data_IF_940442707094
#
_entry.id   IF_940442707094
#
_cell.length_a   1.000
_cell.length_b   1.000
_cell.length_c   1.000
_cell.angle_alpha   90.00
_cell.angle_beta   90.00
_cell.angle_gamma   90.00
#
_symmetry.space_group_name_H-M   'P 1'
#
loop_
_entity.id
_entity.type
_entity.pdbx_description
1 polymer ?
#
# COMPACT_ATOMS: atom_id res chain seq x y z
N UNK A 1 8.98 10.41 -14.66
CA UNK A 1 7.81 10.19 -15.61
C UNK A 1 7.94 8.42 -15.53
N UNK A 2 6.65 7.74 -15.41
CA UNK A 2 7.21 6.20 -15.46
C UNK A 2 7.65 5.94 -17.01
N UNK A 3 8.60 4.87 -17.13
CA UNK A 3 8.78 4.45 -18.24
C UNK A 3 8.47 3.08 -18.75
N UNK A 4 7.77 2.38 -17.76
CA UNK A 4 7.54 0.90 -17.84
C UNK A 4 6.03 0.74 -17.98
N UNK A 5 5.24 -0.20 -18.20
CA UNK A 5 4.29 -0.41 -18.47
C UNK A 5 3.64 -1.59 -17.30
N UNK A 6 4.28 -1.73 -16.54
CA UNK A 6 3.71 -2.19 -14.78
C UNK A 6 3.17 -1.23 -14.29
N UNK A 7 1.66 -1.94 -13.86
CA UNK A 7 1.18 -1.39 -13.35
C UNK A 7 1.35 -0.86 -11.72
N UNK A 8 0.53 0.10 -11.01
CA UNK A 8 1.35 0.30 -9.59
C UNK A 8 0.74 -0.64 -9.14
N UNK A 9 1.72 -1.08 -7.76
CA UNK A 9 1.34 -2.37 -6.96
C UNK A 9 0.64 -2.18 -5.38
N UNK A 10 -0.64 -2.57 -5.38
CA UNK A 10 -1.05 -1.93 -4.49
C UNK A 10 -0.54 -3.13 -3.29
N UNK A 11 -0.74 -2.62 -2.14
CA UNK A 11 -0.09 -3.36 -1.22
C UNK A 11 -1.24 -4.54 -0.45
N UNK A 12 -1.91 -4.62 -0.63
CA UNK A 12 -3.28 -5.61 -0.56
C UNK A 12 -2.66 -6.74 -1.56
N UNK A 13 -2.10 -6.42 -2.88
CA UNK A 13 -1.50 -7.35 -3.25
C UNK A 13 -0.47 -8.30 -3.00
N UNK A 14 0.49 -7.63 -2.08
CA UNK A 14 1.47 -7.94 -1.65
C UNK A 14 1.41 -8.92 -0.34
N UNK A 15 -0.05 -8.45 0.35
CA UNK A 15 -0.10 -8.71 1.37
C UNK A 15 -0.80 -10.56 1.06
N UNK A 16 -1.81 -10.79 0.03
CA UNK A 16 -2.28 -11.69 -0.50
C UNK A 16 -1.24 -12.75 -1.48
N UNK A 17 -0.58 -12.08 -2.29
CA UNK A 17 0.43 -13.13 -2.95
C UNK A 17 1.41 -13.69 -2.25
N UNK A 18 2.48 -12.82 -1.15
CA UNK A 18 3.56 -12.97 -0.70
C UNK A 18 3.84 -13.22 0.51
N UNK A 19 2.51 -13.56 1.63
CA UNK A 19 1.94 -13.66 2.88
C UNK A 19 1.02 -14.62 2.82
N UNK A 20 -0.44 -14.44 2.73
CA UNK A 20 -1.86 -15.17 2.92
C UNK A 20 -1.76 -16.30 1.87
N UNK A 21 -1.25 -16.36 0.80
CA UNK A 21 -1.36 -17.61 0.15
C UNK A 21 -0.08 -18.72 0.48
N UNK A 22 1.34 -18.09 0.44
CA UNK A 22 2.19 -19.16 1.16
C UNK A 22 2.06 -19.41 1.99
N UNK A 23 1.74 -18.56 3.18
CA UNK A 23 1.31 -18.58 4.52
C UNK A 23 0.36 -19.99 5.15
N UNK A 24 -0.74 -20.18 4.02
CA UNK A 24 -2.11 -20.28 3.95
C UNK A 24 -2.73 -20.05 4.96
N UNK A 25 -3.12 -18.26 5.04
CA UNK A 25 -3.59 -17.92 6.03
C UNK A 25 -4.86 -17.54 5.38
N UNK A 26 -6.03 -17.45 6.19
CA UNK A 26 -7.26 -17.34 5.54
C UNK A 26 -7.79 -15.32 6.01
N UNK A 27 -8.54 -15.14 4.90
CA UNK A 27 -8.65 -13.11 4.97
C UNK A 27 -9.73 -13.37 6.42
N UNK A 28 -10.47 -14.55 6.78
CA UNK A 28 -10.86 -14.34 8.12
C UNK A 28 -10.08 -14.56 9.25
N UNK A 29 -8.83 -15.60 8.96
CA UNK A 29 -8.57 -15.83 10.20
C UNK A 29 -6.94 -14.86 10.36
N UNK A 30 -6.79 -13.80 9.08
CA UNK A 30 -6.06 -12.90 9.44
C UNK A 30 -6.71 -11.36 10.59
N UNK A 31 -7.80 -11.55 9.90
CA UNK A 31 -8.58 -10.44 10.58
C UNK A 31 -8.84 -10.83 12.08
N UNK A 32 -9.35 -11.83 12.42
CA UNK A 32 -9.45 -12.08 14.09
C UNK A 32 -8.06 -11.95 14.47
N UNK A 33 -6.77 -12.25 14.09
CA UNK A 33 -5.65 -12.58 14.49
C UNK A 33 -4.96 -11.10 14.71
N UNK A 34 -5.08 -10.21 13.72
CA UNK A 34 -5.01 -8.63 13.86
C UNK A 34 -6.15 -8.22 14.96
N UNK A 35 -7.12 -8.16 14.89
CA UNK A 35 -8.30 -7.29 16.05
C UNK A 35 -9.15 -6.59 15.22
N UNK A 36 -9.03 -6.61 13.61
CA UNK A 36 -9.81 -6.38 12.85
C UNK A 36 -10.77 -6.77 11.90
N UNK A 37 -11.20 -6.24 11.67
CA UNK A 37 -12.97 -6.93 10.94
C UNK A 37 -12.31 -7.61 9.67
N UNK A 38 -12.77 -8.55 8.86
CA UNK A 38 -12.93 -9.01 8.15
C UNK A 38 -13.01 -8.60 6.83
N UNK A 39 -14.24 -7.55 6.71
CA UNK A 39 -14.35 -6.39 5.58
C UNK A 39 -12.99 -5.76 5.15
N UNK A 40 -12.20 -5.27 6.24
CA UNK A 40 -10.76 -4.57 6.43
C UNK A 40 -10.30 -5.27 5.64
N UNK A 41 -9.86 -6.38 6.24
CA UNK A 41 -8.54 -7.11 4.99
C UNK A 41 -9.19 -7.08 3.48
N UNK A 42 -10.46 -7.67 3.76
CA UNK A 42 -11.63 -7.80 2.27
C UNK A 42 -10.99 -6.65 1.05
N UNK A 43 -10.98 -5.00 2.21
CA UNK A 43 -10.88 -4.39 1.00
C UNK A 43 -9.71 -3.35 1.01
N UNK A 44 -8.61 -3.98 1.74
CA UNK A 44 -7.02 -3.95 1.48
C UNK A 44 -6.71 -5.09 0.68
N UNK A 45 -6.98 -6.08 0.38
CA UNK A 45 -6.51 -6.97 -0.48
C UNK A 45 -7.20 -6.61 -1.99
N UNK A 46 -8.53 -6.07 -2.31
CA UNK A 46 -8.69 -5.52 -3.31
C UNK A 46 -8.40 -3.97 -3.90
N UNK A 47 -7.86 -3.74 -2.96
CA UNK A 47 -7.50 -2.53 -3.29
C UNK A 47 -7.93 -0.88 -3.38
N UNK A 48 -9.21 -1.37 -2.38
CA UNK A 48 -9.92 -0.41 -1.88
C UNK A 48 -9.96 0.14 -0.60
N UNK A 49 -9.10 -0.32 -0.11
CA UNK A 49 -8.40 0.72 1.05
C UNK A 49 -7.14 0.80 1.19
N UNK A 50 -6.32 1.79 1.92
CA UNK A 50 -5.20 2.22 1.77
C UNK A 50 -4.44 1.32 3.26
N UNK A 51 -3.28 1.19 3.54
CA UNK A 51 -2.53 0.51 4.77
C UNK A 51 -2.68 1.71 5.27
N UNK A 52 -2.57 1.77 6.46
CA UNK A 52 -2.89 3.27 7.30
C UNK A 52 -1.64 2.52 8.48
N UNK A 53 -1.06 3.82 9.61
CA UNK A 53 -0.30 3.10 10.14
C UNK A 53 -0.50 2.04 11.55
N UNK A 54 -2.57 2.10 11.45
CA UNK A 54 -2.60 1.21 12.73
C UNK A 54 -2.75 -0.60 12.18
N UNK A 55 -2.62 -0.44 11.13
CA UNK A 55 -2.88 -1.36 10.20
C UNK A 55 -1.28 -1.90 9.98
N UNK A 56 -0.21 -0.92 9.78
CA UNK A 56 1.13 -1.50 9.33
C UNK A 56 1.37 -1.63 10.90
N UNK A 57 0.90 -1.34 11.67
CA UNK A 57 1.58 -1.81 12.83
C UNK A 57 1.26 -3.05 13.94
N UNK A 58 -0.26 -3.37 12.97
CA UNK A 58 -0.58 -4.84 13.63
C UNK A 58 -0.18 -5.76 12.58
N UNK A 59 -0.24 -5.32 11.22
CA UNK A 59 0.67 -6.42 10.66
C UNK A 59 1.91 -6.80 10.61
N UNK A 60 2.94 -5.84 11.24
CA UNK A 60 4.23 -6.05 11.26
C UNK A 60 4.75 -6.83 12.60
N UNK A 61 3.54 -6.60 13.48
CA UNK A 61 3.83 -7.40 14.94
C UNK A 61 3.30 -8.46 14.67
N UNK A 62 2.39 -8.91 13.53
CA UNK A 62 1.85 -10.58 13.68
C UNK A 62 2.84 -11.32 12.38
N UNK A 63 3.85 -10.50 11.33
CA UNK A 63 4.51 -11.24 10.31
C UNK A 63 5.85 -10.74 10.80
N UNK A 64 5.83 -10.47 11.72
CA UNK A 64 7.39 -10.11 12.78
C UNK A 64 8.42 -9.07 11.95
N UNK A 65 7.58 -8.07 10.39
CA UNK A 65 8.38 -7.39 9.85
C UNK A 65 8.34 -6.17 11.07
N UNK A 66 8.21 -4.45 9.31
CA UNK A 66 7.93 -3.10 10.00
C UNK A 66 7.33 -2.64 10.05
N UNK A 67 6.50 -1.83 10.76
CA UNK A 67 5.34 -0.61 9.97
C UNK A 67 6.27 -0.33 8.84
N UNK A 68 7.21 0.12 8.29
CA UNK A 68 7.85 0.75 7.64
C UNK A 68 7.60 0.16 6.39
N UNK A 69 7.61 -1.39 6.40
CA UNK A 69 7.89 -2.12 5.31
C UNK A 69 6.12 -2.08 4.56
N UNK A 70 5.39 -2.02 5.24
CA UNK A 70 3.83 -1.94 4.40
C UNK A 70 3.33 -0.29 4.64
N UNK A 71 4.14 0.50 5.10
CA UNK A 71 3.85 2.00 4.55
C UNK A 71 4.86 2.26 3.63
N UNK A 72 5.78 1.92 3.65
CA UNK A 72 6.71 2.13 2.21
C UNK A 72 5.69 1.58 0.99
N UNK A 73 5.50 0.35 1.06
CA UNK A 73 4.28 0.05 -0.51
C UNK A 73 3.41 0.36 -0.44
N UNK A 74 2.71 1.36 0.48
CA UNK A 74 1.40 2.21 0.37
C UNK A 74 2.54 3.42 -0.33
N UNK A 75 2.74 3.91 0.50
CA UNK A 75 3.29 5.39 -0.31
C UNK A 75 4.14 4.90 -1.72
N UNK A 76 4.39 4.15 -1.83
CA UNK A 76 5.27 3.72 -3.66
C UNK A 76 3.73 3.64 -4.26
N UNK A 77 2.37 2.66 -3.78
CA UNK A 77 1.51 2.67 -4.74
C UNK A 77 0.95 4.44 -4.52
N UNK A 78 0.48 5.40 -4.03
CA UNK A 78 0.20 6.31 -4.18
C UNK A 78 1.05 7.17 -4.89
N UNK A 79 2.33 7.32 -4.31
CA UNK A 79 3.25 8.50 -6.02
C UNK A 79 3.24 7.41 -7.32
N UNK A 80 3.30 6.23 -6.86
CA UNK A 80 3.09 5.84 -8.82
C UNK A 80 2.06 6.64 -9.35
N UNK A 81 0.41 6.24 -9.00
CA UNK A 81 -1.05 6.67 -9.36
C UNK A 81 -0.94 7.74 -9.68
N UNK A 82 -0.10 9.17 -8.85
CA UNK A 82 -0.80 10.48 -8.52
C UNK A 82 0.55 10.79 -9.84
N UNK A 83 1.68 10.20 -9.46
CA UNK A 83 2.71 10.75 -10.49
C UNK A 83 2.01 10.65 -12.18
N UNK A 84 1.54 9.36 -12.64
CA UNK A 84 1.14 8.86 -13.66
C UNK A 84 -0.37 10.02 -13.79
N UNK A 85 -0.91 10.36 -12.76
CA UNK A 85 -2.37 11.21 -13.20
C UNK A 85 -1.44 12.52 -13.00
N UNK A 86 -0.70 12.92 -12.28
CA UNK A 86 -0.87 14.59 -12.21
C UNK A 86 0.42 14.94 -12.59
N UNK A 87 1.46 14.41 -12.76
CA UNK A 87 2.95 15.33 -13.33
C UNK A 87 2.94 16.14 -14.38
N UNK A 88 2.23 15.88 -15.59
CA UNK A 88 1.89 17.29 -16.47
C UNK A 88 1.68 18.71 -15.94
N UNK A 89 0.06 18.11 -14.85
CA UNK A 89 -0.23 19.07 -14.36
C UNK A 89 0.82 20.19 -13.22
N UNK A 90 1.22 18.78 -12.34
CA UNK A 90 2.16 19.63 -11.45
C UNK A 90 3.40 20.45 -12.20
N UNK A 91 3.70 20.08 -12.85
CA UNK A 91 4.76 20.60 -14.11
C UNK A 91 4.70 22.03 -14.43
N UNK A 92 3.09 22.43 -14.95
CA UNK A 92 2.06 23.89 -14.99
C UNK A 92 2.03 24.50 -14.02
N UNK A 93 1.41 23.73 -12.60
CA UNK A 93 1.03 25.12 -11.39
C UNK A 93 2.15 25.28 -10.32
N UNK A 94 3.14 24.48 -10.59
CA UNK A 94 4.32 24.55 -9.76
C UNK A 94 5.21 25.02 -9.97
N UNK A 95 5.51 26.27 -9.51
CA UNK A 95 7.10 26.81 -10.05
C UNK A 95 8.11 26.48 -9.04
N UNK A 96 8.79 26.28 -9.51
CA UNK A 96 10.03 26.02 -9.18
C UNK A 96 10.69 27.11 -7.79
N UNK A 97 11.15 27.29 -6.52
CA UNK A 97 11.71 28.29 -6.35
C UNK A 97 13.18 28.85 -6.97
N UNK A 98 12.83 30.06 -7.07
CA UNK A 98 14.23 30.41 -7.37
C UNK A 98 15.17 30.64 -6.54
N UNK A 99 16.37 30.29 -6.18
CA UNK A 99 17.61 30.46 -5.54
C UNK A 99 18.68 31.25 -6.24
N UNK A 100 18.99 32.06 -5.42
CA UNK A 100 20.12 32.96 -6.15
C UNK A 100 21.60 32.53 -6.20
#
# INVERSE_FOLDING_TARGET
MRNNKIPPLHPGEVLLEEFLKPMNISQNQLGRDLGVSARRINEIIHGKRSITADTALRLARYFGNSPQFWLGLQMNYDLDVETDRLSHRIEREVKKLAYA
#
